data_IF_831160415296
#
_entry.id   IF_831160415296
#
_cell.length_a   1.000
_cell.length_b   1.000
_cell.length_c   1.000
_cell.angle_alpha   90.00
_cell.angle_beta   90.00
_cell.angle_gamma   90.00
#
_symmetry.space_group_name_H-M   'P 1'
#
loop_
_entity.id
_entity.type
_entity.pdbx_description
1 polymer ?
#
# COMPACT_ATOMS: atom_id res chain seq x y z
N UNK A 1 31.33 34.95 -37.79
CA UNK A 1 30.41 34.02 -36.75
C UNK A 1 30.62 33.89 -35.57
N UNK A 2 29.69 34.58 -34.86
CA UNK A 2 28.46 34.46 -34.89
C UNK A 2 27.94 33.37 -33.62
N UNK A 3 28.08 34.36 -32.44
CA UNK A 3 26.51 34.41 -31.31
C UNK A 3 26.32 32.68 -30.79
N UNK A 4 26.92 32.75 -29.42
CA UNK A 4 25.42 32.39 -28.69
C UNK A 4 24.73 31.51 -27.49
N UNK A 5 24.71 31.25 -26.60
CA UNK A 5 24.75 29.74 -26.02
C UNK A 5 22.88 30.08 -25.83
N UNK A 6 22.67 28.73 -25.80
CA UNK A 6 20.96 28.26 -25.26
C UNK A 6 20.92 27.61 -23.87
N UNK A 7 20.49 27.72 -22.71
CA UNK A 7 20.07 27.47 -21.51
C UNK A 7 18.34 26.77 -22.05
N UNK A 8 18.32 24.94 -22.17
CA UNK A 8 17.23 24.36 -22.07
C UNK A 8 16.89 24.46 -20.54
N UNK A 9 16.20 25.56 -19.84
CA UNK A 9 15.38 25.16 -18.39
C UNK A 9 14.37 23.65 -19.34
N UNK A 10 14.39 22.87 -18.59
CA UNK A 10 13.23 21.99 -18.92
C UNK A 10 11.61 22.48 -18.10
N UNK A 11 11.22 22.42 -18.74
CA UNK A 11 10.08 22.93 -18.93
C UNK A 11 9.36 22.04 -17.63
N UNK A 12 8.74 22.10 -16.55
CA UNK A 12 7.51 21.35 -15.57
C UNK A 12 6.13 21.82 -16.56
N UNK A 13 5.50 20.55 -16.10
CA UNK A 13 3.89 20.48 -16.86
C UNK A 13 3.15 20.83 -15.72
N UNK A 14 3.48 21.84 -14.41
CA UNK A 14 2.41 23.05 -14.12
C UNK A 14 2.66 24.18 -14.61
N UNK A 15 1.28 24.30 -15.80
CA UNK A 15 0.76 25.56 -16.45
C UNK A 15 0.00 25.32 -17.57
N UNK A 16 -1.85 25.31 -17.38
CA UNK A 16 -2.75 26.30 -17.31
C UNK A 16 -4.17 25.77 -17.18
N UNK A 17 -4.47 26.75 -16.61
CA UNK A 17 -4.87 28.23 -16.99
C UNK A 17 -6.32 28.58 -16.74
N UNK A 18 -6.15 29.82 -16.17
CA UNK A 18 -7.80 30.47 -15.57
C UNK A 18 -9.02 30.82 -16.35
N UNK A 19 -9.99 31.41 -15.69
CA UNK A 19 -11.21 30.99 -15.41
C UNK A 19 -12.34 31.68 -16.34
N UNK A 20 -13.03 31.34 -16.49
CA UNK A 20 -14.71 31.72 -17.54
C UNK A 20 -15.73 31.37 -16.95
N UNK A 21 -16.45 32.35 -16.08
CA UNK A 21 -17.91 31.99 -15.78
C UNK A 21 -18.99 31.97 -16.73
N UNK A 22 -20.50 31.21 -16.08
CA UNK A 22 -21.83 31.72 -16.63
C UNK A 22 -22.53 30.65 -15.09
N UNK A 23 -23.87 31.45 -15.12
CA UNK A 23 -24.39 31.19 -14.01
C UNK A 23 -25.31 29.60 -14.29
N UNK A 24 -25.44 29.55 -12.92
CA UNK A 24 -26.53 28.65 -12.41
C UNK A 24 -27.27 27.54 -13.54
N UNK A 25 -27.87 26.33 -12.82
CA UNK A 25 -28.62 25.19 -12.37
C UNK A 25 -28.82 24.83 -11.66
N UNK A 26 -29.63 24.07 -11.11
CA UNK A 26 -29.72 23.63 -9.91
C UNK A 26 -30.21 22.18 -9.44
N UNK A 27 -29.19 21.37 -9.11
CA UNK A 27 -29.61 19.80 -8.39
C UNK A 27 -29.15 18.99 -9.57
N UNK A 28 -28.46 17.73 -8.57
CA UNK A 28 -28.63 16.33 -9.36
C UNK A 28 -27.45 16.01 -10.25
N UNK A 29 -26.06 16.44 -10.00
CA UNK A 29 -24.99 16.08 -10.91
C UNK A 29 -23.38 15.69 -10.47
N UNK A 30 -23.29 15.53 -8.85
CA UNK A 30 -21.78 15.53 -7.94
C UNK A 30 -22.01 14.15 -7.56
N UNK A 31 -22.24 13.05 -8.66
CA UNK A 31 -21.98 11.94 -8.70
C UNK A 31 -21.20 10.91 -10.18
N UNK A 32 -21.26 12.37 -10.90
CA UNK A 32 -20.82 11.42 -12.49
C UNK A 32 -19.46 12.40 -12.85
N UNK A 33 -17.96 12.74 -12.24
CA UNK A 33 -16.69 12.69 -12.56
C UNK A 33 -15.61 12.24 -11.54
N UNK A 34 -15.61 10.71 -11.54
CA UNK A 34 -14.20 10.38 -10.97
C UNK A 34 -13.81 9.02 -11.85
N UNK A 35 -13.91 9.20 -13.44
CA UNK A 35 -13.28 8.02 -14.23
C UNK A 35 -12.09 8.40 -14.08
N UNK A 36 -11.35 7.62 -13.54
CA UNK A 36 -9.77 7.56 -12.99
C UNK A 36 -9.33 7.10 -11.70
N UNK A 37 -9.73 7.60 -10.77
CA UNK A 37 -9.34 6.95 -9.62
C UNK A 37 -10.17 5.96 -9.22
N UNK A 38 -9.56 4.73 -8.64
CA UNK A 38 -10.57 3.68 -8.63
C UNK A 38 -11.50 3.78 -6.80
N UNK A 39 -12.57 3.56 -6.86
CA UNK A 39 -13.79 3.79 -5.52
C UNK A 39 -12.85 3.20 -4.42
N UNK A 40 -11.84 3.75 -3.95
CA UNK A 40 -11.40 2.80 -2.78
C UNK A 40 -12.01 3.20 -1.45
N UNK A 41 -12.90 2.13 -0.72
CA UNK A 41 -13.48 2.97 0.25
C UNK A 41 -12.12 3.09 1.41
N UNK A 42 -12.25 3.94 2.09
CA UNK A 42 -11.32 3.97 3.63
C UNK A 42 -10.99 3.25 4.15
N UNK A 43 -11.84 1.86 4.02
CA UNK A 43 -11.72 0.49 4.89
C UNK A 43 -11.26 -0.10 4.19
N UNK A 44 -9.75 -1.22 4.51
CA UNK A 44 -8.93 -2.30 3.89
C UNK A 44 -9.56 -3.40 4.56
N UNK A 45 -9.85 -4.20 4.13
CA UNK A 45 -10.72 -5.71 4.53
C UNK A 45 -9.55 -6.75 4.18
N UNK A 46 -8.47 -6.67 3.69
CA UNK A 46 -7.46 -7.46 3.13
C UNK A 46 -6.21 -7.15 3.15
N UNK A 47 -4.99 -7.80 3.36
CA UNK A 47 -3.94 -7.23 3.27
C UNK A 47 -3.05 -8.51 2.73
N UNK A 48 -1.92 -8.56 1.87
CA UNK A 48 -0.71 -9.32 1.15
C UNK A 48 -0.58 -9.47 2.42
N UNK A 49 -0.39 -10.97 2.34
CA UNK A 49 0.54 -12.10 3.43
C UNK A 49 2.02 -11.94 3.03
N UNK A 50 2.46 -11.93 4.37
CA UNK A 50 4.42 -12.34 4.49
C UNK A 50 4.73 -13.61 4.50
N UNK A 51 3.73 -14.64 5.18
CA UNK A 51 4.20 -15.82 4.88
C UNK A 51 3.60 -16.74 4.28
N UNK A 52 4.50 -17.81 4.42
CA UNK A 52 4.55 -19.19 3.20
C UNK A 52 4.06 -20.36 3.98
N UNK A 53 3.40 -21.79 3.30
CA UNK A 53 3.32 -22.86 3.57
C UNK A 53 4.40 -23.37 2.70
N UNK A 54 4.90 -24.34 3.56
CA UNK A 54 6.19 -25.88 3.06
C UNK A 54 4.97 -26.95 3.03
N UNK A 55 5.81 -27.94 2.32
CA UNK A 55 5.46 -28.73 1.86
C UNK A 55 4.63 -29.67 2.90
N UNK A 56 4.70 -29.69 4.14
CA UNK A 56 4.08 -30.67 5.47
C UNK A 56 2.67 -29.25 5.52
N UNK A 57 2.92 -28.20 5.08
CA UNK A 57 1.48 -27.50 5.36
C UNK A 57 1.61 -26.14 6.87
N UNK A 58 3.15 -26.38 7.23
CA UNK A 58 3.41 -25.29 7.96
C UNK A 58 3.47 -23.87 7.44
N UNK A 59 2.89 -22.92 8.26
CA UNK A 59 2.82 -21.77 7.92
C UNK A 59 3.90 -20.79 8.67
N UNK A 60 4.36 -19.91 7.79
CA UNK A 60 5.84 -19.44 8.52
C UNK A 60 6.26 -18.18 7.61
N UNK A 61 7.01 -17.10 8.08
CA UNK A 61 7.67 -16.21 7.41
C UNK A 61 8.98 -16.76 6.73
N UNK A 62 9.60 -18.14 7.66
CA UNK A 62 10.82 -18.57 6.88
C UNK A 62 11.07 -19.78 7.23
N UNK A 63 11.03 -20.59 6.38
CA UNK A 63 12.01 -22.30 6.15
C UNK A 63 13.51 -22.48 6.38
N UNK A 64 13.53 -23.34 7.05
CA UNK A 64 15.31 -23.52 7.36
C UNK A 64 14.90 -25.23 6.97
N UNK A 65 15.79 -26.05 6.21
CA UNK A 65 16.48 -27.07 6.23
C UNK A 65 17.88 -27.46 6.92
N UNK A 66 17.52 -28.94 7.78
CA UNK A 66 18.97 -29.10 8.17
C UNK A 66 19.82 -29.69 7.38
N UNK A 67 21.27 -29.55 7.07
CA UNK A 67 22.05 -29.47 6.35
C UNK A 67 23.04 -30.60 6.68
N UNK A 68 23.66 -32.02 7.01
CA UNK A 68 24.96 -32.79 7.37
C UNK A 68 26.02 -32.00 6.63
N UNK A 69 26.83 -31.09 7.05
CA UNK A 69 28.22 -30.98 6.90
C UNK A 69 29.42 -31.26 7.03
N UNK A 70 29.65 -32.16 6.31
CA UNK A 70 31.18 -33.17 6.48
C UNK A 70 32.24 -32.09 6.61
N UNK A 71 33.25 -31.35 7.90
CA UNK A 71 34.32 -30.68 7.42
C UNK A 71 35.28 -31.95 8.83
N UNK A 72 36.00 -31.75 8.06
CA UNK A 72 37.51 -32.63 8.48
C UNK A 72 37.15 -33.99 9.32
N UNK A 73 36.17 -34.80 8.84
CA UNK A 73 35.80 -36.10 9.08
C UNK A 73 34.95 -36.08 10.49
N UNK A 74 34.39 -34.20 10.94
CA UNK A 74 33.42 -34.35 11.91
C UNK A 74 32.09 -33.78 11.35
N UNK A 75 31.26 -34.36 11.31
CA UNK A 75 29.63 -34.08 10.94
C UNK A 75 29.02 -33.09 11.79
N UNK A 76 28.61 -32.14 11.23
CA UNK A 76 27.88 -30.86 11.86
C UNK A 76 26.43 -30.52 10.93
N UNK A 77 25.64 -30.58 12.20
CA UNK A 77 24.22 -30.19 11.75
C UNK A 77 24.59 -28.35 11.37
N UNK A 78 23.83 -27.95 10.31
CA UNK A 78 23.78 -26.43 9.62
C UNK A 78 22.13 -26.43 8.96
N UNK A 79 22.09 -25.51 9.79
CA UNK A 79 20.42 -24.65 8.97
C UNK A 79 20.98 -23.97 8.08
N UNK A 80 19.88 -24.25 6.87
CA UNK A 80 20.10 -23.12 5.62
C UNK A 80 18.60 -23.20 5.09
N UNK A 81 18.40 -21.89 5.13
CA UNK A 81 17.25 -21.47 4.80
C UNK A 81 17.18 -21.54 3.60
N UNK A 82 15.70 -21.80 3.25
CA UNK A 82 14.69 -22.75 2.02
C UNK A 82 13.89 -21.20 1.42
N UNK A 83 13.74 -21.03 0.26
CA UNK A 83 12.91 -20.45 -0.67
C UNK A 83 12.41 -20.93 -1.96
N UNK A 84 12.82 -21.81 -1.66
CA UNK A 84 11.84 -22.75 -2.98
C UNK A 84 10.91 -23.96 -2.68
N UNK A 85 9.66 -24.17 -3.40
CA UNK A 85 8.59 -25.32 -2.82
C UNK A 85 7.86 -24.45 -1.63
N UNK A 86 7.89 -23.29 -1.66
CA UNK A 86 7.37 -22.47 -0.94
C UNK A 86 5.93 -21.67 -1.32
N UNK A 87 4.59 -22.04 -0.80
CA UNK A 87 3.60 -21.49 -1.54
C UNK A 87 3.21 -20.34 -0.18
N UNK A 88 2.87 -19.21 -1.62
CA UNK A 88 2.85 -18.14 -0.53
C UNK A 88 1.40 -17.75 -0.18
N UNK A 89 1.16 -17.16 1.33
CA UNK A 89 -0.30 -17.07 2.12
C UNK A 89 -1.09 -16.40 1.63
N UNK A 90 -0.65 -15.54 0.36
CA UNK A 90 -1.53 -14.56 -0.29
C UNK A 90 -2.19 -13.60 0.25
N UNK A 91 -3.26 -13.16 -0.31
CA UNK A 91 -4.47 -11.85 0.23
C UNK A 91 -5.43 -12.51 1.98
N UNK A 92 -4.66 -11.96 3.22
CA UNK A 92 -5.53 -12.56 4.18
C UNK A 92 -6.70 -11.46 4.40
N UNK A 93 -7.42 -12.15 5.18
CA UNK A 93 -8.43 -11.16 5.78
C UNK A 93 -7.96 -10.62 7.11
N UNK A 94 -8.17 -9.31 7.09
CA UNK A 94 -8.23 -8.65 8.36
C UNK A 94 -9.55 -8.97 9.21
N UNK A 95 -9.49 -9.17 10.59
CA UNK A 95 -10.16 -9.28 11.62
C UNK A 95 -10.70 -8.07 11.66
N UNK A 96 -10.27 -7.04 11.79
CA UNK A 96 -10.61 -5.48 11.60
C UNK A 96 -10.54 -4.96 10.58
N UNK A 97 -11.17 -3.95 10.13
CA UNK A 97 -10.67 -3.00 8.80
C UNK A 97 -9.92 -2.46 9.10
N UNK A 98 -8.92 -1.60 8.70
CA UNK A 98 -7.81 -0.60 8.30
C UNK A 98 -8.34 0.38 7.95
N UNK A 99 -7.71 1.66 7.84
CA UNK A 99 -8.04 3.00 6.92
C UNK A 99 -6.78 2.90 6.16
N UNK A 100 -6.75 2.87 4.56
CA UNK A 100 -6.46 3.40 3.58
C UNK A 100 -5.42 4.58 3.71
N UNK A 101 -3.85 4.44 3.70
CA UNK A 101 -3.03 4.94 4.06
C UNK A 101 -3.00 6.61 3.04
N UNK A 102 -4.05 6.94 1.71
CA UNK A 102 -4.65 8.11 1.78
C UNK A 102 -5.71 8.83 1.43
N UNK A 103 -6.31 8.06 2.70
CA UNK A 103 -7.20 9.05 3.43
C UNK A 103 -6.99 9.27 4.76
N UNK A 104 -6.25 10.54 5.02
CA UNK A 104 -6.06 10.86 6.30
C UNK A 104 -7.32 11.07 7.78
N UNK A 105 -7.37 10.55 8.26
CA UNK A 105 -8.47 10.57 9.00
C UNK A 105 -8.48 11.80 10.55
N UNK A 106 -8.84 12.22 10.94
CA UNK A 106 -9.10 13.33 11.98
C UNK A 106 -9.88 12.76 13.63
N UNK A 107 -9.18 12.20 14.21
CA UNK A 107 -10.69 11.65 15.63
C UNK A 107 -10.73 13.07 16.25
N UNK A 108 -11.66 13.39 16.24
CA UNK A 108 -12.14 14.47 17.29
C UNK A 108 -12.91 13.33 18.59
N UNK A 109 -12.20 13.89 20.09
CA UNK A 109 -13.27 13.35 21.22
C UNK A 109 -14.41 14.64 21.34
N UNK A 110 -15.42 14.06 21.29
CA UNK A 110 -16.34 14.43 21.87
C UNK A 110 -16.60 14.54 23.56
N UNK A 111 -16.31 15.96 24.41
CA UNK A 111 -16.78 16.16 25.52
C UNK A 111 -18.31 16.62 25.66
N UNK A 112 -18.85 15.17 26.92
CA UNK A 112 -20.03 16.00 27.17
C UNK A 112 -20.31 17.07 27.53
N UNK A 113 -21.27 17.46 26.95
CA UNK A 113 -21.76 19.04 27.30
C UNK A 113 -22.69 18.45 28.23
N UNK A 114 -21.92 18.93 30.19
CA UNK A 114 -22.92 18.79 30.97
C UNK A 114 -24.09 19.96 30.51
N UNK A 115 -25.58 19.26 30.72
CA UNK A 115 -26.47 19.34 30.63
C UNK A 115 -27.21 20.05 32.50
N UNK A 116 -26.68 20.83 32.50
CA UNK A 116 -27.11 21.74 34.14
C UNK A 116 -29.00 21.97 33.63
N UNK A 117 -29.40 20.91 34.42
CA UNK A 117 -30.70 21.48 34.93
C UNK A 117 -30.71 23.32 35.73
#
# INVERSE_FOLDING_TARGET
>A
MGTSGSKSRGLWLFGSGGPGGSERSTGDQTLARARGLCSATPFVFTRRGSMYYDEDGDLAHEFYEETIITKNGRKRAKLKRIHKNLIPQGMVKLEHPRIHVDFPVIICEEYPHSTSQ
#
